data_IF_443134660175
#
_entry.id   IF_443134660175
#
_cell.length_a   1.000
_cell.length_b   1.000
_cell.length_c   1.000
_cell.angle_alpha   90.00
_cell.angle_beta   90.00
_cell.angle_gamma   90.00
#
_symmetry.space_group_name_H-M   'P 1'
#
loop_
_entity.id
_entity.type
_entity.pdbx_description
1 polymer ?
#
# COMPACT_ATOMS: atom_id res chain seq x y z
N UNK A 1 -7.46 26.98 -20.58
CA UNK A 1 -8.05 25.69 -19.29
C UNK A 1 -6.89 24.60 -20.10
N UNK A 2 -6.01 23.98 -18.86
CA UNK A 2 -5.15 23.11 -19.94
C UNK A 2 -6.26 21.54 -19.92
N UNK A 3 -5.66 20.97 -20.96
CA UNK A 3 -5.85 19.63 -21.28
C UNK A 3 -5.35 18.55 -20.27
N UNK A 4 -6.19 17.72 -20.06
CA UNK A 4 -5.71 16.69 -19.10
C UNK A 4 -5.46 14.87 -19.46
N UNK A 5 -4.21 14.53 -19.96
CA UNK A 5 -4.28 13.50 -20.36
C UNK A 5 -4.92 12.43 -19.92
N UNK A 6 -5.43 11.32 -21.21
CA UNK A 6 -6.68 10.39 -20.86
C UNK A 6 -7.98 10.28 -21.50
N UNK A 7 -8.59 9.56 -20.59
CA UNK A 7 -10.30 9.13 -21.64
C UNK A 7 -11.57 9.19 -20.36
N UNK A 8 -12.03 9.86 -20.59
CA UNK A 8 -13.27 10.20 -19.73
C UNK A 8 -14.06 8.80 -19.36
N UNK A 9 -13.90 8.70 -18.24
CA UNK A 9 -14.47 6.82 -17.60
C UNK A 9 -16.35 7.06 -18.23
N UNK A 10 -16.61 8.14 -18.18
CA UNK A 10 -17.77 8.34 -18.87
C UNK A 10 -18.54 7.72 -20.34
N UNK A 11 -17.79 8.16 -20.82
CA UNK A 11 -17.97 8.20 -22.31
C UNK A 11 -16.57 7.68 -23.30
N UNK A 12 -15.18 7.47 -22.30
CA UNK A 12 -14.57 7.28 -23.30
C UNK A 12 -13.32 8.07 -23.76
N UNK A 13 -14.02 9.37 -24.13
CA UNK A 13 -13.05 10.08 -24.99
C UNK A 13 -12.22 10.78 -24.14
N UNK A 14 -11.10 11.20 -25.11
CA UNK A 14 -9.92 12.20 -24.87
C UNK A 14 -10.46 13.40 -24.50
N UNK A 15 -11.17 14.01 -23.73
CA UNK A 15 -11.89 15.38 -23.78
C UNK A 15 -11.83 15.71 -22.42
N UNK A 16 -10.84 15.89 -21.80
CA UNK A 16 -10.88 16.73 -20.28
C UNK A 16 -10.06 17.19 -20.22
N UNK A 17 -10.25 18.47 -19.72
CA UNK A 17 -10.08 19.27 -18.76
C UNK A 17 -9.43 19.83 -17.44
N UNK A 18 -8.84 20.65 -16.99
CA UNK A 18 -9.34 21.07 -15.59
C UNK A 18 -9.57 22.35 -15.67
N UNK A 19 -10.87 22.98 -14.89
CA UNK A 19 -11.40 23.73 -14.43
C UNK A 19 -10.69 24.38 -13.41
N UNK A 20 -10.74 25.82 -13.63
CA UNK A 20 -10.46 27.11 -12.44
C UNK A 20 -10.28 26.33 -11.03
N UNK A 21 -11.23 25.63 -10.87
CA UNK A 21 -11.42 25.19 -9.08
C UNK A 21 -10.65 23.68 -9.11
N UNK A 22 -9.57 23.81 -10.01
CA UNK A 22 -8.90 21.99 -9.81
C UNK A 22 -9.62 20.97 -9.92
N UNK A 23 -11.06 20.99 -10.61
CA UNK A 23 -11.99 19.66 -10.72
C UNK A 23 -11.39 19.28 -12.72
N UNK A 24 -11.16 17.76 -12.92
CA UNK A 24 -11.18 17.33 -13.84
C UNK A 24 -12.45 16.71 -14.77
N UNK A 25 -12.82 17.98 -15.61
CA UNK A 25 -14.42 17.81 -16.49
C UNK A 25 -13.92 17.62 -17.57
N UNK A 26 -14.65 16.27 -17.86
CA UNK A 26 -15.30 16.24 -19.59
C UNK A 26 -15.52 17.24 -20.51
N UNK A 27 -15.19 17.80 -21.59
CA UNK A 27 -16.02 18.98 -22.41
C UNK A 27 -16.74 18.45 -23.20
N UNK A 28 -17.26 17.02 -23.30
CA UNK A 28 -18.16 16.51 -24.20
C UNK A 28 -19.67 17.13 -23.89
N UNK A 29 -19.94 18.10 -24.44
CA UNK A 29 -21.92 18.65 -24.05
C UNK A 29 -22.80 16.86 -24.10
N UNK A 30 -22.80 15.94 -24.47
CA UNK A 30 -23.34 14.71 -24.53
C UNK A 30 -22.49 13.81 -23.85
N UNK A 31 -21.84 13.93 -22.81
CA UNK A 31 -21.47 12.88 -21.83
C UNK A 31 -22.64 13.23 -21.04
N UNK A 32 -22.72 11.56 -20.37
CA UNK A 32 -23.99 11.83 -19.29
C UNK A 32 -23.40 11.80 -18.14
N UNK A 33 -22.29 11.85 -17.68
CA UNK A 33 -21.51 12.02 -16.63
C UNK A 33 -20.01 12.75 -16.93
N UNK A 34 -19.79 14.19 -16.69
CA UNK A 34 -18.96 14.86 -17.43
C UNK A 34 -17.89 14.96 -15.97
N UNK A 35 -18.60 14.93 -14.65
CA UNK A 35 -17.37 14.73 -13.52
C UNK A 35 -17.23 13.17 -12.78
N UNK A 36 -17.39 12.52 -14.00
CA UNK A 36 -17.05 11.06 -13.51
C UNK A 36 -15.23 11.13 -13.31
N UNK A 37 -14.53 11.47 -14.34
CA UNK A 37 -13.34 11.40 -14.19
C UNK A 37 -12.83 12.18 -12.66
N UNK A 38 -13.05 13.54 -12.24
CA UNK A 38 -12.89 13.87 -11.39
C UNK A 38 -13.78 13.43 -9.89
N UNK A 39 -14.65 12.93 -9.83
CA UNK A 39 -15.11 11.57 -9.08
C UNK A 39 -14.53 10.41 -8.78
N UNK A 40 -13.71 9.81 -9.94
CA UNK A 40 -12.76 8.91 -9.13
C UNK A 40 -11.55 9.78 -8.65
N UNK A 41 -11.37 10.94 -8.98
CA UNK A 41 -9.93 11.71 -8.37
C UNK A 41 -10.06 11.92 -7.21
N UNK A 42 -11.45 12.63 -6.67
CA UNK A 42 -11.96 13.05 -5.59
C UNK A 42 -13.01 12.49 -4.35
N UNK A 43 -13.65 11.60 -5.38
CA UNK A 43 -14.94 10.88 -4.79
C UNK A 43 -14.65 9.99 -3.32
N UNK A 44 -13.87 9.27 -3.28
CA UNK A 44 -13.20 8.83 -1.89
C UNK A 44 -12.84 9.74 -0.69
N UNK A 45 -12.43 11.05 -1.05
CA UNK A 45 -12.09 11.94 -0.60
C UNK A 45 -13.17 12.54 0.03
N UNK A 46 -13.96 12.82 -0.75
CA UNK A 46 -15.74 13.32 -0.50
C UNK A 46 -16.08 12.48 0.40
N UNK A 47 -16.33 11.16 0.04
CA UNK A 47 -17.09 10.26 0.93
C UNK A 47 -16.23 9.57 2.16
N UNK A 48 -15.03 9.87 2.42
CA UNK A 48 -14.38 9.89 3.81
C UNK A 48 -14.98 11.17 4.22
N UNK A 49 -14.51 12.08 3.93
CA UNK A 49 -14.83 13.73 4.72
C UNK A 49 -16.59 13.61 5.32
N UNK A 50 -17.28 12.94 4.43
CA UNK A 50 -18.84 12.41 4.81
C UNK A 50 -18.61 11.83 6.24
N UNK A 51 -18.31 10.18 5.88
CA UNK A 51 -18.63 9.55 7.02
C UNK A 51 -17.26 10.21 8.17
N UNK A 52 -16.45 11.28 7.95
CA UNK A 52 -16.25 11.37 9.04
C UNK A 52 -16.87 12.82 9.70
N UNK A 53 -17.98 12.97 9.46
CA UNK A 53 -18.73 13.98 10.07
C UNK A 53 -19.31 15.35 8.91
N UNK A 54 -18.43 15.45 7.75
CA UNK A 54 -19.24 16.07 6.68
C UNK A 54 -18.46 17.75 6.82
N UNK A 55 -17.82 17.90 8.17
CA UNK A 55 -17.79 19.56 8.58
C UNK A 55 -15.70 19.24 7.91
N UNK A 56 -16.01 21.06 8.26
CA UNK A 56 -14.32 21.32 7.78
C UNK A 56 -13.21 20.47 8.35
N UNK A 57 -13.72 20.33 9.81
CA UNK A 57 -12.68 19.56 10.43
C UNK A 57 -12.21 17.89 9.32
N UNK A 58 -14.18 16.90 9.60
CA UNK A 58 -13.82 15.77 8.83
C UNK A 58 -12.88 15.95 7.31
N UNK A 59 -13.27 16.93 6.65
CA UNK A 59 -12.62 17.38 5.11
C UNK A 59 -10.97 17.20 5.67
N UNK A 60 -10.74 18.14 6.73
CA UNK A 60 -9.37 18.13 6.74
C UNK A 60 -8.60 16.70 7.29
N UNK A 61 -9.31 15.72 7.75
CA UNK A 61 -8.71 14.65 8.39
C UNK A 61 -8.67 13.59 7.19
N UNK A 62 -9.82 13.56 6.04
CA UNK A 62 -9.80 12.82 4.77
C UNK A 62 -8.71 13.28 3.96
N UNK A 63 -8.55 14.92 3.56
CA UNK A 63 -7.51 15.22 2.81
C UNK A 63 -6.27 14.54 3.70
N UNK A 64 -6.07 14.52 4.57
CA UNK A 64 -4.58 14.08 5.25
C UNK A 64 -4.16 12.58 4.90
N UNK A 65 -5.39 11.88 5.17
CA UNK A 65 -5.42 10.41 5.30
C UNK A 65 -5.26 9.74 3.89
N UNK A 66 -6.13 10.74 2.60
CA UNK A 66 -5.86 10.43 1.38
C UNK A 66 -4.37 10.51 1.08
N UNK A 67 -3.98 11.49 1.46
CA UNK A 67 -2.10 12.61 1.11
C UNK A 67 -1.38 11.73 1.52
N UNK A 68 -1.51 10.53 2.18
CA UNK A 68 -0.96 9.02 2.75
C UNK A 68 -1.30 8.48 3.14
N UNK A 69 -2.08 8.01 1.39
CA UNK A 69 -1.91 6.58 0.80
C UNK A 69 -3.18 5.67 1.79
N UNK A 70 -4.57 6.53 2.64
CA UNK A 70 -5.11 5.59 3.47
C UNK A 70 -6.45 5.61 2.41
N UNK A 71 -6.69 4.31 1.85
CA UNK A 71 -8.33 4.22 1.36
C UNK A 71 -8.98 3.67 2.61
N UNK A 72 -10.51 3.36 2.04
CA UNK A 72 -11.33 2.63 3.25
C UNK A 72 -11.05 1.33 3.54
N UNK A 73 -10.55 0.27 2.84
CA UNK A 73 -10.07 -0.86 3.14
C UNK A 73 -8.74 -0.83 4.14
N UNK A 74 -8.26 0.10 4.03
CA UNK A 74 -6.59 0.55 4.70
C UNK A 74 -7.23 0.74 6.03
N UNK A 75 -7.95 1.90 6.22
CA UNK A 75 -8.83 2.66 6.80
C UNK A 75 -9.45 1.49 8.27
N UNK A 76 -10.05 -0.02 7.45
CA UNK A 76 -10.86 -0.10 8.12
C UNK A 76 -9.63 -1.42 9.66
N UNK A 77 -8.48 -1.77 8.32
CA UNK A 77 -7.31 -2.73 9.54
C UNK A 77 -6.04 -1.57 10.21
N UNK A 78 -5.82 -0.16 9.83
CA UNK A 78 -5.26 0.38 10.27
C UNK A 78 -5.30 0.74 11.88
N UNK A 79 -4.09 0.62 12.19
CA UNK A 79 -3.78 0.67 13.91
C UNK A 79 -3.85 2.24 14.27
N UNK A 80 -3.97 1.77 15.53
CA UNK A 80 -3.81 3.61 16.37
C UNK A 80 -2.45 4.51 15.82
N UNK A 81 -1.76 3.32 16.15
CA UNK A 81 -0.60 3.33 15.46
C UNK A 81 0.05 4.28 14.01
N UNK A 82 -0.83 3.31 13.02
CA UNK A 82 -0.65 3.91 11.70
C UNK A 82 -1.30 5.14 11.58
N UNK A 83 -2.35 5.38 12.42
CA UNK A 83 -3.04 6.76 11.95
C UNK A 83 -2.28 8.04 12.85
N UNK A 84 -1.59 7.57 13.75
CA UNK A 84 -0.97 8.49 14.42
C UNK A 84 0.32 9.05 13.99
N UNK A 85 0.73 8.46 13.40
CA UNK A 85 2.14 8.82 12.40
C UNK A 85 1.96 9.51 11.53
N UNK A 86 0.35 9.55 10.96
CA UNK A 86 0.12 10.13 10.40
C UNK A 86 0.22 12.32 10.53
N UNK A 87 1.07 13.00 10.06
CA UNK A 87 1.24 14.00 10.45
C UNK A 87 -0.16 15.13 10.66
N UNK A 88 -0.34 15.76 11.67
CA UNK A 88 -1.34 16.30 11.82
C UNK A 88 -2.98 15.24 12.70
N UNK A 89 -2.96 14.65 12.47
CA UNK A 89 -3.61 13.20 13.26
C UNK A 89 -3.02 13.25 14.61
N UNK A 90 -4.25 13.87 15.41
CA UNK A 90 -3.57 13.89 17.27
C UNK A 90 -5.01 13.33 17.67
N UNK A 91 -4.91 12.82 18.98
CA UNK A 91 -6.46 12.27 19.74
C UNK A 91 -7.71 12.35 19.26
N UNK A 92 -8.17 13.81 18.96
CA UNK A 92 -9.12 14.13 18.90
C UNK A 92 -9.85 13.50 17.42
N UNK A 93 -8.67 13.40 16.62
CA UNK A 93 -8.90 13.37 15.13
C UNK A 93 -9.01 11.88 14.73
N UNK A 94 -8.04 10.97 15.72
CA UNK A 94 -7.91 9.45 15.82
C UNK A 94 -9.37 9.16 16.68
N UNK A 95 -9.99 9.88 17.36
CA UNK A 95 -11.30 9.62 17.63
C UNK A 95 -12.72 9.50 16.56
N UNK A 96 -12.68 10.68 16.36
CA UNK A 96 -13.34 10.67 14.93
C UNK A 96 -13.34 9.52 14.15
N UNK A 97 -12.13 9.10 13.81
CA UNK A 97 -11.73 8.36 12.90
C UNK A 97 -12.53 6.88 13.14
N UNK A 98 -12.27 6.71 14.72
CA UNK A 98 -12.92 4.90 15.32
C UNK A 98 -14.06 5.26 15.56
N UNK A 99 -14.66 6.34 15.34
CA UNK A 99 -16.36 6.57 15.12
C UNK A 99 -16.80 5.95 14.37
N UNK A 100 -15.69 6.50 12.69
CA UNK A 100 -16.33 5.72 11.53
C UNK A 100 -16.21 4.64 10.91
N UNK A 101 -14.76 4.07 11.54
CA UNK A 101 -13.94 3.24 11.89
C UNK A 101 -13.57 2.63 12.64
N UNK A 102 -14.53 1.54 13.61
CA UNK A 102 -14.30 1.10 14.63
C UNK A 102 -12.94 -0.13 14.05
N UNK A 103 -12.03 0.18 15.58
CA UNK A 103 -10.97 -0.95 15.36
C UNK A 103 -11.33 -2.13 15.43
N UNK A 104 -10.62 -3.02 14.52
CA UNK A 104 -10.91 -4.61 14.21
C UNK A 104 -10.59 -4.89 15.64
N UNK A 105 -10.94 -5.36 16.59
CA UNK A 105 -10.32 -5.58 17.45
C UNK A 105 -9.36 -7.07 16.82
N UNK A 106 -8.08 -6.93 17.63
CA UNK A 106 -7.05 -7.77 17.46
C UNK A 106 -7.67 -8.70 17.63
N UNK A 107 -7.80 -9.99 16.77
CA UNK A 107 -8.01 -11.22 16.88
C UNK A 107 -7.67 -11.93 17.97
N UNK A 108 -8.32 -11.77 19.28
CA UNK A 108 -7.38 -12.97 19.86
C UNK A 108 -6.50 -13.91 19.68
N UNK A 109 -5.20 -14.20 19.60
CA UNK A 109 -4.16 -14.97 18.99
C UNK A 109 -4.64 -16.52 19.39
N UNK A 110 -5.22 -16.63 21.02
CA UNK A 110 -5.93 -17.87 21.55
C UNK A 110 -6.83 -18.38 20.85
N UNK A 111 -7.81 -17.26 20.66
CA UNK A 111 -9.43 -17.68 19.82
C UNK A 111 -9.02 -17.80 18.55
N UNK A 112 -8.25 -17.30 17.88
CA UNK A 112 -8.19 -17.28 16.69
C UNK A 112 -6.91 -18.79 16.26
N UNK A 113 -6.32 -19.03 16.69
CA UNK A 113 -5.61 -20.42 17.63
C UNK A 113 -6.82 -21.56 17.75
N UNK A 114 -7.40 -21.64 18.43
CA UNK A 114 -8.83 -21.72 18.82
C UNK A 114 -9.75 -22.37 17.48
N UNK A 115 -9.89 -21.79 17.15
CA UNK A 115 -10.81 -21.49 15.59
C UNK A 115 -10.38 -22.36 14.30
N UNK A 116 -9.08 -22.16 14.48
CA UNK A 116 -7.88 -22.59 13.20
C UNK A 116 -8.30 -23.97 13.49
N UNK A 117 -7.77 -24.66 14.93
CA UNK A 117 -7.87 -25.90 15.78
C UNK A 117 -9.14 -26.56 15.44
N UNK A 118 -10.22 -26.13 16.03
CA UNK A 118 -12.10 -26.20 15.55
C UNK A 118 -12.00 -26.45 14.04
N UNK A 119 -11.23 -26.16 12.82
CA UNK A 119 -11.67 -26.18 11.68
C UNK A 119 -10.93 -26.95 11.54
N UNK A 120 -9.59 -27.32 11.82
CA UNK A 120 -8.86 -28.86 11.18
C UNK A 120 -9.87 -29.92 12.00
N UNK A 121 -10.44 -29.84 12.88
CA UNK A 121 -10.95 -30.84 13.80
C UNK A 121 -12.03 -31.66 12.74
N UNK A 122 -12.73 -30.52 12.95
CA UNK A 122 -14.15 -30.61 11.82
C UNK A 122 -13.70 -31.19 10.03
N UNK A 123 -13.01 -30.57 9.73
CA UNK A 123 -12.64 -30.68 8.65
C UNK A 123 -11.46 -32.16 8.56
N UNK A 124 -11.00 -32.38 9.27
CA UNK A 124 -10.24 -34.33 9.97
C UNK A 124 -11.36 -35.23 9.99
N UNK A 125 -12.71 -34.49 10.83
CA UNK A 125 -14.11 -35.42 11.27
C UNK A 125 -14.71 -35.86 9.98
N UNK A 126 -14.54 -34.44 8.95
CA UNK A 126 -15.46 -34.53 7.85
C UNK A 126 -14.38 -35.64 6.86
N UNK A 127 -12.77 -35.94 6.67
CA UNK A 127 -12.21 -36.70 6.30
C UNK A 127 -12.47 -38.17 6.18
N UNK A 128 -12.50 -38.17 7.62
CA UNK A 128 -12.93 -39.97 8.29
C UNK A 128 -14.21 -39.92 8.24
N UNK A 129 -15.25 -39.53 8.12
CA UNK A 129 -16.44 -39.87 7.76
C UNK A 129 -16.95 -40.00 6.70
N UNK A 130 -16.27 -39.65 5.70
CA UNK A 130 -16.47 -39.38 4.09
C UNK A 130 -15.75 -41.14 3.88
N UNK A 131 -14.37 -40.84 4.34
CA UNK A 131 -13.50 -42.64 3.70
C UNK A 131 -13.63 -43.76 3.90
N UNK A 132 -14.82 -43.74 4.91
CA UNK A 132 -15.92 -44.85 5.06
C UNK A 132 -16.59 -45.42 3.60
N UNK A 133 -17.07 -44.31 2.71
CA UNK A 133 -17.82 -44.59 1.46
C UNK A 133 -17.37 -44.38 -0.03
N UNK A 134 -16.02 -43.72 0.01
CA UNK A 134 -14.81 -43.75 -1.42
C UNK A 134 -13.92 -43.32 -0.76
N UNK A 135 -13.06 -44.11 -1.42
CA UNK A 135 -11.57 -44.51 -1.40
C UNK A 135 -10.76 -43.13 -1.24
N UNK A 136 -9.76 -43.03 -0.02
CA UNK A 136 -9.25 -41.40 0.38
C UNK A 136 -8.97 -40.87 -0.76
N UNK A 137 -8.46 -41.33 -1.99
CA UNK A 137 -7.54 -40.81 -2.93
C UNK A 137 -8.90 -39.49 -3.47
N UNK A 138 -9.53 -40.25 -4.26
CA UNK A 138 -10.86 -39.77 -4.83
C UNK A 138 -11.23 -38.45 -4.17
N UNK A 139 -11.68 -38.46 -2.80
CA UNK A 139 -11.78 -37.35 -2.32
C UNK A 139 -10.75 -36.51 -2.19
N UNK A 140 -9.15 -37.12 -1.90
CA UNK A 140 -8.01 -35.89 -1.85
C UNK A 140 -8.30 -35.31 -3.33
N UNK A 141 -8.58 -35.86 -4.12
CA UNK A 141 -8.08 -35.62 -5.59
C UNK A 141 -9.56 -34.41 -5.55
N UNK A 142 -10.76 -34.57 -5.56
CA UNK A 142 -11.95 -33.63 -5.43
C UNK A 142 -11.36 -32.35 -4.61
N UNK A 143 -10.86 -32.91 -3.31
CA UNK A 143 -10.22 -31.33 -2.64
C UNK A 143 -9.20 -30.68 -3.65
N UNK A 144 -8.40 -31.10 -3.86
CA UNK A 144 -7.56 -30.17 -4.34
C UNK A 144 -7.76 -29.55 -5.47
N UNK A 145 -8.61 -30.44 -6.57
CA UNK A 145 -9.59 -30.18 -7.51
C UNK A 145 -10.29 -28.61 -6.95
N UNK A 146 -10.90 -28.63 -6.01
CA UNK A 146 -11.59 -27.47 -5.35
C UNK A 146 -10.82 -26.45 -5.04
N UNK A 147 -9.65 -27.00 -4.24
CA UNK A 147 -8.50 -25.62 -4.27
C UNK A 147 -8.18 -25.05 -5.08
N UNK A 148 -7.70 -25.77 -6.41
CA UNK A 148 -7.37 -25.44 -7.73
C UNK A 148 -8.41 -24.43 -8.63
N UNK A 149 -10.01 -25.15 -8.11
CA UNK A 149 -10.91 -24.13 -8.86
C UNK A 149 -11.19 -22.76 -8.69
N UNK A 150 -10.76 -22.51 -7.16
CA UNK A 150 -10.49 -20.66 -6.81
C UNK A 150 -9.51 -20.81 -6.58
N UNK A 151 -8.14 -20.64 -6.70
CA UNK A 151 -6.57 -20.46 -6.65
C UNK A 151 -6.69 -19.08 -6.00
N UNK A 152 -6.95 -18.50 -4.98
CA UNK A 152 -7.14 -17.01 -4.72
C UNK A 152 -6.20 -16.54 -5.55
N UNK A 153 -6.63 -15.22 -6.49
CA UNK A 153 -5.63 -14.75 -7.25
C UNK A 153 -4.13 -15.49 -6.91
N UNK A 154 -3.92 -16.39 -7.97
CA UNK A 154 -2.55 -16.84 -7.85
C UNK A 154 -1.34 -15.64 -7.72
N UNK A 155 -0.89 -15.40 -6.27
CA UNK A 155 0.11 -14.74 -6.10
C UNK A 155 1.26 -15.96 -6.71
N UNK A 156 1.32 -15.40 -8.44
CA UNK A 156 1.94 -15.99 -9.09
C UNK A 156 3.84 -15.98 -8.40
N UNK A 157 4.51 -17.22 -7.93
CA UNK A 157 4.97 -17.42 -7.28
C UNK A 157 6.63 -16.66 -8.08
N UNK A 158 6.44 -17.33 -8.93
CA UNK A 158 7.59 -16.86 -10.07
C UNK A 158 7.76 -15.43 -10.58
N UNK A 159 6.18 -14.49 -10.54
CA UNK A 159 6.38 -13.50 -10.36
C UNK A 159 6.89 -12.86 -9.07
N UNK A 160 6.67 -13.14 -8.18
CA UNK A 160 7.20 -12.57 -6.71
C UNK A 160 8.31 -13.36 -6.77
N UNK A 161 8.95 -14.12 -7.08
CA UNK A 161 10.40 -14.28 -6.99
C UNK A 161 11.25 -13.24 -8.03
N UNK A 162 10.79 -12.67 -8.98
CA UNK A 162 11.21 -12.03 -10.04
C UNK A 162 10.61 -10.54 -9.43
N UNK A 163 9.63 -10.15 -9.04
CA UNK A 163 9.95 -8.66 -8.66
C UNK A 163 10.77 -8.79 -7.12
N UNK A 164 11.10 -9.65 -6.43
CA UNK A 164 12.38 -10.03 -5.42
C UNK A 164 13.83 -9.56 -6.15
N UNK A 165 14.00 -10.27 -6.91
CA UNK A 165 15.31 -10.40 -7.85
C UNK A 165 15.46 -8.72 -8.33
N UNK A 166 14.36 -8.14 -9.09
CA UNK A 166 14.22 -7.16 -9.06
C UNK A 166 15.01 -6.50 -8.47
N UNK A 167 14.21 -6.38 -7.39
CA UNK A 167 14.06 -5.27 -6.27
C UNK A 167 15.87 -5.50 -5.75
N UNK A 168 16.36 -6.64 -5.71
CA UNK A 168 17.65 -6.66 -4.89
C UNK A 168 18.45 -6.26 -6.25
N UNK A 169 18.39 -6.38 -7.07
CA UNK A 169 19.57 -5.97 -8.42
C UNK A 169 19.09 -4.57 -7.87
N UNK A 170 18.19 -3.84 -8.16
CA UNK A 170 17.96 -1.79 -8.10
C UNK A 170 18.99 -1.86 -6.73
N UNK A 171 18.51 -2.29 -5.33
CA UNK A 171 19.60 -2.24 -4.15
C UNK A 171 20.95 -2.47 -4.02
N UNK A 172 21.20 -3.66 -5.35
CA UNK A 172 22.77 -3.55 -5.64
C UNK A 172 23.62 -2.17 -6.67
N UNK A 173 22.72 -2.23 -7.73
CA UNK A 173 22.70 -0.68 -8.49
C UNK A 173 22.96 0.38 -7.57
N UNK A 174 22.25 0.64 -6.58
CA UNK A 174 22.60 1.60 -5.32
C UNK A 174 23.75 1.75 -4.55
N UNK A 175 24.04 0.63 -4.23
CA UNK A 175 25.06 0.22 -3.16
C UNK A 175 26.06 0.31 -3.99
N UNK A 176 26.07 -0.04 -5.72
CA UNK A 176 27.67 0.21 -6.39
C UNK A 176 27.61 1.62 -6.64
N UNK A 177 26.93 2.74 -7.14
CA UNK A 177 26.81 3.77 -6.93
C UNK A 177 27.89 4.52 -6.06
N UNK A 178 27.22 3.92 -4.32
CA UNK A 178 27.93 4.68 -3.23
C UNK A 178 29.26 4.36 -3.19
N UNK A 179 30.61 4.65 -3.92
CA UNK A 179 31.83 4.29 -3.87
C UNK A 179 32.51 4.90 -2.19
N UNK A 180 32.93 3.74 -1.79
CA UNK A 180 33.66 4.24 -0.65
C UNK A 180 35.27 4.93 -1.02
N UNK A 181 35.64 6.42 -0.38
CA UNK A 181 36.82 6.93 -1.34
C UNK A 181 37.61 7.21 0.35
N UNK A 182 38.88 7.44 0.26
CA UNK A 182 39.91 7.95 1.14
C UNK A 182 39.95 9.42 1.37
N UNK A 183 39.67 10.39 2.50
CA UNK A 183 40.14 11.61 2.45
C UNK A 183 40.08 12.11 3.84
N UNK A 184 41.12 12.30 3.73
CA UNK A 184 42.11 13.02 4.90
C UNK A 184 41.98 11.83 6.01
N UNK A 185 42.37 11.07 5.55
CA UNK A 185 42.78 9.24 6.67
C UNK A 185 41.06 9.29 7.18
N UNK A 186 40.16 9.53 6.50
CA UNK A 186 38.80 8.96 6.57
C UNK A 186 38.05 8.31 5.69
N UNK A 187 37.23 7.29 5.33
CA UNK A 187 36.70 6.39 4.54
C UNK A 187 35.36 7.40 4.15
N UNK A 188 35.09 7.94 3.55
CA UNK A 188 34.00 8.75 3.11
C UNK A 188 33.04 7.94 1.74
N UNK A 189 31.60 8.24 2.05
CA UNK A 189 30.60 8.07 0.53
C UNK A 189 31.48 9.28 -0.51
N UNK A 190 31.58 8.74 -1.58
CA UNK A 190 32.32 10.38 -2.59
C UNK A 190 31.12 10.51 -3.45
N UNK A 191 29.87 9.89 -3.12
CA UNK A 191 29.17 10.52 -4.01
C UNK A 191 27.95 11.59 -3.19
N UNK A 192 27.81 11.03 -1.83
CA UNK A 192 26.87 11.66 -0.64
C UNK A 192 27.74 12.98 -0.28
N UNK A 193 29.03 12.82 -0.66
CA UNK A 193 30.10 13.77 -0.45
C UNK A 193 30.38 14.82 -1.33
N UNK A 194 30.39 14.73 -2.49
CA UNK A 194 30.39 14.94 -3.50
C UNK A 194 31.94 15.24 -3.76
N UNK A 195 32.51 14.25 -4.09
CA UNK A 195 33.87 14.04 -3.69
C UNK A 195 34.48 14.06 -5.88
N UNK A 196 35.46 14.93 -5.88
CA UNK A 196 35.65 14.90 -6.90
C UNK A 196 37.03 14.41 -7.69
N UNK A 197 37.67 14.10 -6.42
CA UNK A 197 38.89 13.46 -6.55
C UNK A 197 40.23 14.58 -5.88
N UNK A 198 39.79 15.64 -5.67
CA UNK A 198 40.52 16.48 -4.75
C UNK A 198 39.74 17.06 -3.77
N UNK A 199 38.70 17.66 -3.58
CA UNK A 199 37.81 18.27 -2.59
C UNK A 199 36.54 17.23 -2.91
N UNK A 200 35.67 17.76 -1.55
CA UNK A 200 34.43 17.49 -1.19
C UNK A 200 33.76 18.68 -1.28
N UNK A 201 32.32 18.62 -2.36
CA UNK A 201 31.50 19.92 -2.20
C UNK A 201 30.82 19.83 -1.27
N UNK A 202 30.10 18.72 -0.44
CA UNK A 202 29.60 18.71 0.94
C UNK A 202 30.42 18.01 1.81
N UNK A 203 29.62 18.60 3.44
CA UNK A 203 30.16 17.91 4.52
C UNK A 203 31.07 16.43 4.59
N UNK A 204 32.10 16.05 4.44
CA UNK A 204 32.19 14.61 4.06
C UNK A 204 31.56 13.63 5.59
N UNK A 205 30.63 12.91 3.99
CA UNK A 205 29.96 12.18 4.83
C UNK A 205 30.32 10.22 4.72
N UNK A 206 31.03 10.05 6.13
CA UNK A 206 31.29 8.46 6.83
C UNK A 206 30.69 7.51 6.04
N UNK A 207 31.77 6.61 5.17
CA UNK A 207 31.18 6.20 4.51
C UNK A 207 29.75 4.79 4.96
N UNK A 208 30.13 4.69 6.97
CA UNK A 208 29.43 3.85 7.10
C UNK A 208 27.81 4.76 7.66
N UNK A 209 28.09 6.02 7.27
CA UNK A 209 27.04 6.93 8.37
C UNK A 209 26.27 7.32 6.97
N UNK A 210 26.45 7.04 5.54
CA UNK A 210 25.51 7.40 4.46
C UNK A 210 24.09 6.89 4.63
N UNK A 211 23.52 8.17 4.59
CA UNK A 211 21.75 8.06 5.06
C UNK A 211 21.49 7.05 3.77
N UNK A 212 21.85 6.97 2.34
CA UNK A 212 21.35 6.49 1.85
C UNK A 212 21.81 4.82 1.99
N UNK A 213 22.83 4.50 2.40
CA UNK A 213 23.42 2.83 2.52
C UNK A 213 22.67 2.68 4.22
N UNK A 214 22.19 3.72 5.05
CA UNK A 214 21.85 2.88 6.51
C UNK A 214 20.09 2.49 5.85
N UNK A 215 19.52 3.40 5.22
CA UNK A 215 18.21 2.87 4.56
C UNK A 215 18.20 1.88 4.01
N UNK A 216 18.64 1.20 3.14
CA UNK A 216 19.35 0.37 2.84
C UNK A 216 19.70 -1.22 3.35
N UNK A 217 20.22 -0.75 4.50
CA UNK A 217 20.34 -1.94 5.84
C UNK A 217 19.54 -1.94 6.88
N UNK A 218 18.75 -0.92 6.68
CA UNK A 218 17.49 -1.11 7.67
C UNK A 218 16.28 -0.26 6.96
N UNK A 219 15.69 -1.07 6.88
CA UNK A 219 14.40 -0.85 5.92
C UNK A 219 12.86 -0.16 7.03
N UNK A 220 13.34 -0.96 8.02
CA UNK A 220 12.39 -0.57 9.12
C UNK A 220 12.46 0.38 9.93
N UNK A 221 13.61 1.78 9.41
CA UNK A 221 14.40 2.55 10.90
C UNK A 221 13.55 4.19 10.45
#
# INVERSE_FOLDING_TARGET
MPDVQGRCPACGTSSLFLSEGGHVTCSRTACVAPGAADQLLHGEEAALAELLGGGPAGRGIAGMLTMYGFSFPKLRHATDADLMAVPGIGEESLAVIRRAFPAVAEPDPVAELARLREGLHKFRYALVSRAGRETTIDFMRALLDDVLKYPGEPCDRDEQYARAEEAEAVVQRIRALHRPVEHNGRTICGECSGWDGGSTDNSPCGYGQCSTLRALDNPEG
#
